data_IF_613951424099
#
_entry.id   IF_613951424099
#
_cell.length_a   1.000
_cell.length_b   1.000
_cell.length_c   1.000
_cell.angle_alpha   90.00
_cell.angle_beta   90.00
_cell.angle_gamma   90.00
#
_symmetry.space_group_name_H-M   'P 1'
#
loop_
_entity.id
_entity.type
_entity.pdbx_description
1 polymer ?
#
# COMPACT_ATOMS: atom_id res chain seq x y z
N UNK A 1 -0.94 -11.55 -13.35
CA UNK A 1 -1.69 -11.21 -14.28
C UNK A 1 -3.14 -11.88 -13.32
N UNK A 2 -3.46 -13.02 -13.21
CA UNK A 2 -3.99 -13.60 -12.72
C UNK A 2 -4.77 -13.28 -11.63
N UNK A 3 -3.72 -12.87 -10.12
CA UNK A 3 -4.68 -12.47 -8.81
C UNK A 3 -5.42 -11.36 -9.06
N UNK A 4 -5.02 -10.27 -9.89
CA UNK A 4 -5.96 -9.09 -9.97
C UNK A 4 -7.02 -9.11 -11.35
N UNK A 5 -7.00 -10.28 -11.63
CA UNK A 5 -8.21 -10.46 -12.74
C UNK A 5 -9.16 -11.15 -11.36
N UNK A 6 -8.96 -12.00 -11.25
CA UNK A 6 -9.89 -12.93 -9.76
C UNK A 6 -10.56 -11.25 -8.78
N UNK A 7 -9.79 -11.15 -8.38
CA UNK A 7 -10.24 -9.78 -7.81
C UNK A 7 -11.17 -9.09 -8.49
N UNK A 8 -11.00 -8.20 -9.35
CA UNK A 8 -12.06 -7.37 -10.50
C UNK A 8 -13.48 -8.64 -10.40
N UNK A 9 -13.39 -9.75 -10.65
CA UNK A 9 -14.39 -10.48 -11.35
C UNK A 9 -14.87 -10.23 -10.20
N UNK A 10 -14.52 -10.76 -8.67
CA UNK A 10 -15.13 -11.09 -7.43
C UNK A 10 -16.28 -9.68 -7.11
N UNK A 11 -15.44 -8.29 -7.35
CA UNK A 11 -15.99 -7.10 -7.24
C UNK A 11 -17.21 -7.11 -7.74
N UNK A 12 -17.18 -7.58 -9.48
CA UNK A 12 -18.38 -7.14 -10.21
C UNK A 12 -19.74 -8.29 -10.18
N UNK A 13 -19.07 -9.39 -9.00
CA UNK A 13 -20.14 -10.68 -8.89
C UNK A 13 -21.14 -10.02 -7.63
N UNK A 14 -20.25 -9.79 -6.49
CA UNK A 14 -20.53 -9.04 -5.37
C UNK A 14 -21.05 -7.83 -5.27
N UNK A 15 -20.96 -7.07 -5.94
CA UNK A 15 -21.88 -5.66 -6.24
C UNK A 15 -23.22 -5.63 -6.66
N UNK A 16 -23.22 -6.53 -7.59
CA UNK A 16 -24.98 -6.63 -8.36
C UNK A 16 -25.76 -7.01 -7.07
N UNK A 17 -25.62 -6.43 -5.85
CA UNK A 17 -26.69 -7.46 -4.68
C UNK A 17 -27.06 -6.20 -4.05
N UNK A 18 -26.16 -5.54 -3.53
CA UNK A 18 -26.05 -4.10 -2.66
C UNK A 18 -25.55 -2.70 -3.10
N UNK A 19 -25.26 -2.97 -4.00
CA UNK A 19 -24.33 -0.89 -5.00
C UNK A 19 -24.65 0.13 -4.56
N UNK A 20 -25.55 0.60 -3.58
CA UNK A 20 -25.41 1.87 -3.34
C UNK A 20 -24.61 1.96 -1.89
N UNK A 21 -24.43 1.26 -0.92
CA UNK A 21 -23.92 1.13 0.09
C UNK A 21 -22.47 0.80 0.27
N UNK A 22 -21.83 0.02 -0.48
CA UNK A 22 -20.66 -0.32 -0.87
C UNK A 22 -19.75 0.34 -1.58
N UNK A 23 -20.19 1.36 -2.37
CA UNK A 23 -19.21 1.72 -3.23
C UNK A 23 -18.60 3.25 -2.80
N UNK A 24 -18.97 3.73 -1.09
CA UNK A 24 -18.23 4.53 -0.08
C UNK A 24 -17.42 4.27 0.60
N UNK A 25 -17.48 2.87 0.34
CA UNK A 25 -16.02 1.97 1.60
C UNK A 25 -14.69 1.59 1.01
N UNK A 26 -13.77 1.76 1.21
CA UNK A 26 -12.32 1.75 1.52
C UNK A 26 -12.33 0.48 0.80
N UNK A 27 -11.50 -0.48 -0.49
CA UNK A 27 -11.64 -1.64 -0.75
C UNK A 27 -10.72 -2.28 0.07
N UNK A 28 -10.00 -1.86 1.02
CA UNK A 28 -9.49 -2.91 2.50
C UNK A 28 -10.68 -3.27 3.08
N UNK A 29 -12.02 -2.70 2.99
CA UNK A 29 -12.73 -2.89 4.42
C UNK A 29 -13.62 -4.33 3.03
N UNK A 30 -13.84 -4.20 2.09
CA UNK A 30 -14.30 -5.51 1.25
C UNK A 30 -13.44 -6.43 1.11
N UNK A 31 -12.17 -6.39 1.33
CA UNK A 31 -11.08 -7.88 1.55
C UNK A 31 -11.28 -8.21 2.78
N UNK A 32 -11.25 -7.50 3.92
CA UNK A 32 -11.14 -8.21 5.37
C UNK A 32 -12.53 -8.79 5.38
N UNK A 33 -14.03 -8.34 4.41
CA UNK A 33 -15.11 -8.54 5.13
C UNK A 33 -15.09 -10.11 4.37
N UNK A 34 -14.91 -10.43 3.03
CA UNK A 34 -14.44 -11.29 2.47
C UNK A 34 -13.37 -12.07 3.01
N UNK A 35 -12.84 -11.94 4.06
CA UNK A 35 -11.59 -12.98 4.28
C UNK A 35 -12.55 -13.41 5.13
N UNK A 36 -12.90 -12.65 6.18
CA UNK A 36 -14.04 -13.12 7.78
C UNK A 36 -15.02 -14.06 7.27
N UNK A 37 -15.24 -13.84 6.24
CA UNK A 37 -16.73 -14.87 5.82
C UNK A 37 -15.89 -16.23 4.96
N UNK A 38 -14.44 -16.60 5.42
CA UNK A 38 -13.98 -18.04 5.01
C UNK A 38 -13.54 -18.11 3.48
N UNK A 39 -14.01 -17.23 2.64
CA UNK A 39 -14.03 -16.68 0.86
C UNK A 39 -12.43 -16.85 0.43
N UNK A 40 -11.26 -16.20 0.95
CA UNK A 40 -10.17 -15.87 1.15
C UNK A 40 -9.44 -16.41 2.09
N UNK A 41 -8.26 -17.26 2.26
CA UNK A 41 -7.27 -17.11 3.46
C UNK A 41 -6.63 -15.80 3.86
N UNK A 42 -6.53 -15.24 4.65
CA UNK A 42 -5.59 -14.39 5.03
C UNK A 42 -4.04 -14.45 4.52
N UNK A 43 -3.40 -13.73 3.88
CA UNK A 43 -2.07 -13.88 3.76
C UNK A 43 -1.21 -14.15 4.80
N UNK A 44 -0.59 -15.33 4.75
CA UNK A 44 0.49 -15.27 6.33
C UNK A 44 1.76 -13.58 6.38
N UNK A 45 1.89 -13.64 6.72
CA UNK A 45 2.71 -12.42 7.55
C UNK A 45 3.88 -12.72 7.74
N UNK A 46 5.05 -12.29 6.71
CA UNK A 46 6.50 -12.31 6.84
C UNK A 46 7.32 -12.04 7.41
N UNK A 47 7.49 -12.28 8.73
CA UNK A 47 8.34 -11.85 9.58
C UNK A 47 9.93 -11.62 8.56
N UNK A 48 10.69 -10.39 8.88
CA UNK A 48 11.79 -10.07 7.97
C UNK A 48 13.16 -9.81 9.29
N UNK A 49 14.26 -10.13 9.34
CA UNK A 49 15.08 -9.92 10.40
C UNK A 49 15.59 -8.60 9.79
N UNK A 50 15.70 -7.88 8.95
CA UNK A 50 15.92 -6.33 8.41
C UNK A 50 14.97 -5.76 7.34
N UNK A 51 15.23 -4.47 8.24
CA UNK A 51 14.07 -3.45 7.61
C UNK A 51 14.69 -3.41 6.42
N UNK A 52 15.65 -3.73 5.18
CA UNK A 52 15.92 -3.33 4.24
C UNK A 52 15.64 -4.84 2.95
N UNK A 53 15.70 -6.32 4.13
CA UNK A 53 14.83 -6.62 2.75
C UNK A 53 13.02 -6.96 2.95
N UNK A 54 13.14 -6.49 4.03
CA UNK A 54 11.51 -6.00 3.96
C UNK A 54 11.24 -4.85 2.65
N UNK A 55 11.74 -3.96 2.83
CA UNK A 55 11.94 -2.62 2.00
C UNK A 55 12.54 -3.16 0.38
N UNK A 56 13.45 -4.35 0.35
CA UNK A 56 13.76 -4.55 -1.15
C UNK A 56 12.57 -5.84 -1.45
N UNK A 57 11.79 -6.69 -1.00
CA UNK A 57 10.69 -7.20 -1.38
C UNK A 57 9.68 -6.65 -1.94
N UNK A 58 9.70 -5.04 -0.89
CA UNK A 58 8.14 -4.03 -1.30
C UNK A 58 8.08 -3.52 -3.06
N UNK A 59 9.59 -2.98 -2.80
CA UNK A 59 9.91 -2.52 -4.42
C UNK A 59 9.79 -3.54 -5.31
N UNK A 60 10.00 -4.90 -5.22
CA UNK A 60 10.03 -5.83 -5.95
C UNK A 60 8.60 -6.11 -6.28
N UNK A 61 7.44 -6.40 -5.02
CA UNK A 61 6.19 -6.05 -5.38
C UNK A 61 5.44 -5.08 -6.62
N UNK A 62 5.46 -3.69 -5.39
CA UNK A 62 5.39 -2.53 -6.00
C UNK A 62 5.86 -2.55 -8.12
N UNK A 63 7.16 -3.13 -8.31
CA UNK A 63 7.13 -2.92 -9.89
C UNK A 63 6.74 -3.63 -10.56
N UNK A 64 6.14 -5.06 -9.87
CA UNK A 64 5.34 -6.58 -10.16
C UNK A 64 4.24 -5.68 -10.66
N UNK A 65 3.55 -5.33 -9.46
CA UNK A 65 1.93 -4.70 -9.40
C UNK A 65 2.14 -3.36 -10.55
N UNK A 66 2.46 -2.57 -10.67
CA UNK A 66 2.73 -1.21 -11.42
C UNK A 66 4.02 -1.32 -12.44
N UNK A 67 4.06 -1.82 -12.94
CA UNK A 67 5.64 -2.22 -13.97
C UNK A 67 5.79 -0.77 -14.71
N UNK A 68 4.62 0.29 -15.13
CA UNK A 68 4.82 1.47 -15.60
C UNK A 68 5.54 2.48 -14.43
N UNK A 69 5.78 2.07 -13.18
CA UNK A 69 5.75 3.33 -12.11
C UNK A 69 7.06 3.27 -12.04
N UNK A 70 7.58 4.51 -11.91
CA UNK A 70 9.01 4.47 -10.88
C UNK A 70 9.03 4.84 -9.97
N UNK A 71 10.07 3.25 -8.79
CA UNK A 71 10.41 3.33 -8.01
C UNK A 71 11.88 3.61 -7.37
N UNK A 72 11.26 5.19 -6.49
CA UNK A 72 13.00 5.57 -6.06
C UNK A 72 13.31 5.36 -4.53
N UNK A 73 14.58 4.80 -4.55
CA UNK A 73 15.06 4.75 -2.65
C UNK A 73 15.58 5.88 -2.73
N UNK A 74 15.27 6.81 -1.50
CA UNK A 74 15.46 7.96 -1.02
C UNK A 74 16.39 7.31 0.09
N UNK A 75 17.75 8.55 -0.11
CA UNK A 75 18.68 8.50 0.54
C UNK A 75 18.64 9.47 1.95
N UNK A 76 18.71 8.95 3.17
CA UNK A 76 18.26 9.39 4.53
C UNK A 76 19.44 10.75 4.76
N UNK A 77 20.90 10.35 4.26
CA UNK A 77 22.19 11.32 4.34
C UNK A 77 22.12 12.92 4.02
N UNK A 78 21.03 12.41 2.49
CA UNK A 78 20.49 13.38 1.88
C UNK A 78 20.16 14.52 2.47
N UNK A 79 18.69 13.89 3.04
CA UNK A 79 17.65 15.09 3.72
C UNK A 79 17.21 13.73 4.65
N UNK A 80 17.43 13.93 6.08
CA UNK A 80 17.16 13.48 6.88
C UNK A 80 15.62 13.60 6.92
N UNK A 81 14.93 12.43 7.77
CA UNK A 81 13.33 12.35 7.95
C UNK A 81 12.68 12.10 6.30
N UNK A 82 13.08 12.62 5.36
CA UNK A 82 12.10 12.11 3.97
C UNK A 82 12.44 10.25 3.75
N UNK A 83 10.69 10.22 3.42
CA UNK A 83 10.14 8.83 3.11
C UNK A 83 11.33 7.91 2.22
N UNK A 84 11.46 6.65 2.75
CA UNK A 84 12.54 5.83 2.26
C UNK A 84 12.19 5.78 0.95
N UNK A 85 10.26 5.12 0.33
CA UNK A 85 10.37 5.49 -0.94
C UNK A 85 9.50 6.73 -1.24
N UNK A 86 9.80 6.41 -2.97
CA UNK A 86 8.96 7.70 -3.29
C UNK A 86 8.61 6.67 -4.84
N UNK A 87 6.92 6.39 -5.07
CA UNK A 87 6.50 5.89 -5.82
C UNK A 87 6.03 6.50 -7.17
N UNK A 88 6.31 6.72 -8.07
CA UNK A 88 5.81 8.31 -9.21
C UNK A 88 4.68 6.70 -10.52
N UNK A 89 3.67 7.22 -10.30
CA UNK A 89 2.90 6.79 -11.30
C UNK A 89 2.00 7.45 -12.20
N UNK A 90 2.37 8.01 -13.66
CA UNK A 90 2.10 8.94 -14.49
C UNK A 90 2.36 10.40 -13.93
N UNK A 91 0.42 11.36 -13.73
CA UNK A 91 1.34 12.41 -12.99
C UNK A 91 0.50 12.61 -11.43
N UNK A 92 0.84 11.06 -10.83
CA UNK A 92 0.70 11.15 -9.83
C UNK A 92 1.75 10.41 -8.42
N UNK A 93 1.49 10.64 -7.56
CA UNK A 93 2.90 10.12 -6.20
C UNK A 93 2.57 9.51 -5.30
N UNK A 94 3.31 8.59 -4.97
CA UNK A 94 3.41 8.14 -3.16
C UNK A 94 4.51 8.12 -2.74
N UNK A 95 4.72 8.45 -0.87
CA UNK A 95 5.43 8.48 -0.10
C UNK A 95 5.29 7.26 1.05
N UNK A 96 6.34 6.70 1.01
CA UNK A 96 6.20 4.83 1.80
C UNK A 96 7.42 5.15 3.21
N UNK A 97 6.98 5.36 4.45
CA UNK A 97 8.22 4.96 5.62
C UNK A 97 8.40 3.90 5.65
N UNK A 98 9.10 2.86 5.20
CA UNK A 98 9.19 1.85 5.61
C UNK A 98 9.80 1.25 6.95
N UNK A 99 8.87 0.27 7.74
CA UNK A 99 9.03 -0.19 9.14
C UNK A 99 9.19 -1.23 8.97
N UNK A 100 10.48 -2.17 10.54
CA UNK A 100 10.25 -3.22 10.43
C UNK A 100 9.11 -4.15 11.16
N UNK A 101 8.64 -3.47 11.46
CA UNK A 101 7.26 -3.53 12.81
C UNK A 101 6.57 -2.68 12.93
N UNK A 102 5.23 -2.55 13.61
CA UNK A 102 4.22 -1.73 13.75
C UNK A 102 4.77 -1.16 14.92
N UNK A 103 5.42 -1.81 15.78
CA UNK A 103 5.91 -1.32 16.91
C UNK A 103 7.16 -0.29 17.51
N UNK A 104 7.89 -0.11 16.06
CA UNK A 104 8.69 0.98 15.16
C UNK A 104 8.84 2.07 15.86
N UNK A 105 9.11 2.78 16.53
CA UNK A 105 9.00 4.24 16.99
C UNK A 105 9.62 5.50 15.53
N UNK A 106 8.07 6.21 15.38
CA UNK A 106 8.47 7.32 14.45
C UNK A 106 9.48 8.46 14.94
N UNK A 107 10.40 8.97 13.67
CA UNK A 107 11.13 10.18 14.19
C UNK A 107 9.97 11.37 13.56
N UNK A 108 10.32 12.45 14.40
CA UNK A 108 9.25 13.60 13.94
C UNK A 108 9.64 14.12 12.65
N UNK A 109 10.46 14.37 11.91
CA UNK A 109 10.99 14.46 10.50
C UNK A 109 10.02 13.40 9.55
N UNK A 110 10.02 12.37 10.02
CA UNK A 110 9.14 10.99 9.11
C UNK A 110 7.67 11.85 9.21
N UNK A 111 6.88 11.95 10.33
CA UNK A 111 5.96 12.13 10.48
C UNK A 111 5.47 13.74 9.72
N UNK A 112 6.61 14.74 9.56
CA UNK A 112 6.09 15.80 8.83
C UNK A 112 5.77 15.28 7.90
N UNK A 113 6.64 14.48 7.01
CA UNK A 113 6.82 14.54 5.49
C UNK A 113 5.92 13.29 5.00
N UNK A 114 5.06 12.61 6.13
CA UNK A 114 4.46 11.60 5.39
C UNK A 114 2.79 12.20 5.45
N UNK A 115 2.69 13.05 6.85
CA UNK A 115 1.58 14.69 7.24
C UNK A 115 1.31 15.13 5.57
N UNK A 116 2.35 15.55 5.38
CA UNK A 116 2.92 16.23 4.12
C UNK A 116 1.73 15.33 2.67
N UNK A 117 2.59 14.56 2.53
CA UNK A 117 2.13 13.38 1.58
C UNK A 117 0.59 13.21 1.43
N UNK A 118 0.20 13.31 2.57
CA UNK A 118 -1.14 12.73 2.97
C UNK A 118 -1.88 13.59 2.53
N UNK A 119 -1.62 15.21 2.35
CA UNK A 119 -2.51 16.21 1.92
C UNK A 119 -2.61 16.43 0.54
N UNK A 120 -1.15 16.58 0.24
CA UNK A 120 -0.80 16.57 -1.69
C UNK A 120 -1.17 15.43 -2.48
N UNK A 121 -0.80 14.11 -2.09
CA UNK A 121 -0.89 12.80 -2.57
C UNK A 121 -0.93 11.47 -1.97
N UNK A 122 -0.48 10.56 -1.82
CA UNK A 122 -0.06 9.56 -0.92
C UNK A 122 0.99 9.49 -0.01
N UNK A 123 0.67 8.88 1.34
CA UNK A 123 2.02 8.97 2.20
C UNK A 123 1.29 8.07 3.29
N UNK A 124 2.22 7.38 3.49
CA UNK A 124 2.01 6.54 4.36
C UNK A 124 3.06 5.55 5.14
N UNK A 125 2.85 4.74 6.43
CA UNK A 125 3.90 4.01 6.95
C UNK A 125 3.86 2.85 6.68
N UNK A 126 4.46 1.79 5.97
CA UNK A 126 4.49 0.62 5.69
C UNK A 126 5.19 -0.54 6.71
N UNK A 127 4.53 -1.46 6.94
CA UNK A 127 5.28 -2.64 7.64
C UNK A 127 4.75 -3.83 7.74
N UNK A 128 5.36 -5.23 7.74
CA UNK A 128 4.44 -6.04 7.25
C UNK A 128 3.41 -6.74 7.75
N UNK A 129 2.82 -6.12 8.36
CA UNK A 129 1.10 -6.27 9.24
C UNK A 129 0.02 -5.60 8.41
N UNK A 130 0.42 -4.56 7.92
CA UNK A 130 -0.40 -3.75 7.27
C UNK A 130 0.18 -3.58 5.32
N UNK A 131 1.18 -4.19 5.25
CA UNK A 131 1.53 -3.95 4.10
C UNK A 131 0.29 -4.05 2.86
N UNK A 132 -0.43 -4.99 2.89
CA UNK A 132 -1.20 -5.66 2.01
C UNK A 132 -2.56 -4.38 2.09
N UNK A 133 -2.72 -3.64 3.07
CA UNK A 133 -3.68 -2.96 2.95
C UNK A 133 -3.11 -1.56 2.24
N UNK A 134 -2.17 -0.96 2.86
CA UNK A 134 -1.54 0.16 2.01
C UNK A 134 -0.64 0.17 0.80
N UNK A 135 -0.76 -0.94 0.43
CA UNK A 135 -0.34 -1.47 -1.22
C UNK A 135 -1.88 -1.30 -1.86
N UNK A 136 -2.73 -1.59 -1.61
CA UNK A 136 -4.13 -1.20 -2.24
C UNK A 136 -4.59 -0.05 -1.82
N UNK A 137 -4.76 0.47 -0.57
CA UNK A 137 -4.85 1.93 -0.86
C UNK A 137 -4.32 2.87 -1.25
N UNK A 138 -3.01 2.70 -1.77
CA UNK A 138 -1.99 2.91 -2.74
C UNK A 138 -2.10 3.17 -4.49
N UNK A 139 -2.44 1.92 -4.50
CA UNK A 139 -3.17 1.31 -5.87
C UNK A 139 -4.56 2.24 -6.79
N UNK A 140 -5.61 2.47 -5.11
CA UNK A 140 -6.79 3.02 -5.56
C UNK A 140 -6.88 4.46 -5.89
N UNK A 141 -5.62 4.76 -5.18
CA UNK A 141 -5.39 6.22 -5.35
C UNK A 141 -4.97 6.21 -6.41
N UNK A 142 -4.23 5.27 -7.20
CA UNK A 142 -3.36 5.54 -8.45
C UNK A 142 -4.28 5.66 -9.76
N UNK A 143 -4.90 4.90 -9.52
CA UNK A 143 -6.04 4.52 -10.08
C UNK A 143 -7.95 5.20 -10.18
N UNK A 144 -7.49 6.37 -9.49
CA UNK A 144 -8.81 7.13 -9.40
C UNK A 144 -8.64 8.18 -10.49
N UNK A 145 -9.33 8.69 -11.41
CA UNK A 145 -9.31 9.64 -12.54
C UNK A 145 -9.99 11.46 -11.99
#
# INVERSE_FOLDING_TARGET
>A
MASYFCLFITRKKYMASNEREWSKRPFSYIFIFFCLKGGLKMPKIKHYKKESDFQSDLIKQIKKDLPQSIVLKNDPEYKQGIPDLLVVNGNKYAFLEVKKSRDEPHQPNQDYYIDKAKRESFGDFIFPENKQQILMEMYDYFNQK
#
